data_IF_850246766136
#
_entry.id   IF_850246766136
#
_cell.length_a   1.000
_cell.length_b   1.000
_cell.length_c   1.000
_cell.angle_alpha   90.00
_cell.angle_beta   90.00
_cell.angle_gamma   90.00
#
_symmetry.space_group_name_H-M   'P 1'
#
loop_
_entity.id
_entity.type
_entity.pdbx_description
1 polymer ?
#
# COMPACT_ATOMS: atom_id res chain seq x y z
N UNK A 1 47.51 -29.30 70.80
CA UNK A 1 46.13 -29.02 70.98
C UNK A 1 46.06 -27.63 70.62
N UNK A 2 46.54 -26.79 69.84
CA UNK A 2 46.14 -25.46 69.63
C UNK A 2 45.54 -25.08 68.51
N UNK A 3 45.42 -25.75 67.18
CA UNK A 3 44.63 -25.73 65.49
C UNK A 3 43.53 -26.03 65.99
N UNK A 4 43.04 -27.14 66.62
CA UNK A 4 41.37 -27.59 66.87
C UNK A 4 40.41 -26.28 67.45
N UNK A 5 41.09 -25.76 68.21
CA UNK A 5 40.12 -24.57 68.91
C UNK A 5 40.29 -23.52 67.77
N UNK A 6 40.80 -23.13 66.70
CA UNK A 6 41.03 -22.32 65.63
C UNK A 6 40.09 -23.07 64.28
N UNK A 7 39.89 -23.90 64.39
CA UNK A 7 39.07 -24.72 63.38
C UNK A 7 37.78 -24.93 63.89
N UNK A 8 37.85 -25.31 65.19
CA UNK A 8 36.15 -24.89 65.91
C UNK A 8 35.40 -23.49 65.48
N UNK A 9 36.19 -22.65 65.83
CA UNK A 9 36.23 -20.80 65.94
C UNK A 9 35.16 -20.46 64.13
N UNK A 10 36.34 -21.30 63.42
CA UNK A 10 36.02 -20.59 62.01
C UNK A 10 34.97 -21.82 61.36
N UNK A 11 34.65 -23.09 62.12
CA UNK A 11 32.74 -23.80 62.07
C UNK A 11 31.72 -22.70 62.80
N UNK A 12 32.14 -22.34 63.86
CA UNK A 12 31.05 -21.49 64.25
C UNK A 12 30.43 -20.19 63.43
N UNK A 13 31.54 -19.84 62.74
CA UNK A 13 30.89 -18.56 61.94
C UNK A 13 30.59 -18.70 60.84
N UNK A 14 30.75 -20.12 60.57
CA UNK A 14 29.82 -20.85 58.90
C UNK A 14 28.33 -21.01 59.20
N UNK A 15 28.14 -20.94 60.59
CA UNK A 15 26.09 -21.63 61.04
C UNK A 15 25.85 -19.83 60.62
N UNK A 16 25.91 -18.99 60.85
CA UNK A 16 24.85 -17.97 60.82
C UNK A 16 24.67 -17.87 59.42
N UNK A 17 23.08 -18.33 59.01
CA UNK A 17 22.55 -17.19 58.05
C UNK A 17 22.68 -15.96 57.80
N UNK A 18 23.13 -15.09 56.95
CA UNK A 18 23.26 -13.82 56.75
C UNK A 18 21.55 -13.64 56.19
N UNK A 19 20.64 -13.86 57.00
CA UNK A 19 19.68 -13.04 56.74
C UNK A 19 19.75 -11.39 56.99
N UNK A 20 19.54 -11.11 55.15
CA UNK A 20 19.52 -9.98 55.24
C UNK A 20 18.48 -9.14 55.04
N UNK A 21 18.00 -8.35 56.22
CA UNK A 21 16.36 -7.87 56.09
C UNK A 21 16.59 -7.30 54.95
N UNK A 22 15.44 -7.14 54.27
CA UNK A 22 14.96 -6.71 52.62
C UNK A 22 14.30 -5.13 53.22
N UNK A 23 14.55 -4.11 52.66
CA UNK A 23 13.31 -3.17 52.21
C UNK A 23 12.43 -3.03 51.38
N UNK A 24 11.01 -3.28 51.08
CA UNK A 24 10.38 -3.18 50.16
C UNK A 24 9.37 -1.96 50.36
N UNK A 25 9.68 -1.18 49.23
CA UNK A 25 9.21 -0.04 48.88
C UNK A 25 7.97 0.17 48.13
N UNK A 26 6.72 0.14 48.95
CA UNK A 26 5.63 0.28 48.30
C UNK A 26 4.69 2.08 47.47
N UNK A 27 4.28 1.30 46.27
CA UNK A 27 3.43 2.98 45.54
C UNK A 27 3.09 4.01 46.42
N UNK A 28 2.42 3.11 47.41
CA UNK A 28 1.76 3.79 48.79
C UNK A 28 2.36 4.53 49.76
N UNK A 29 3.29 4.52 49.59
CA UNK A 29 3.97 5.46 50.51
C UNK A 29 4.35 4.63 51.97
N UNK A 30 4.47 3.21 52.23
CA UNK A 30 4.31 1.63 53.18
C UNK A 30 5.75 1.15 52.74
N UNK A 31 6.20 0.90 53.86
CA UNK A 31 7.78 0.14 53.87
C UNK A 31 7.02 -0.57 54.06
N UNK A 32 7.89 -2.76 53.63
CA UNK A 32 7.93 -3.36 54.94
C UNK A 32 8.95 -3.97 54.84
N UNK A 33 9.60 -4.14 56.18
CA UNK A 33 10.64 -4.77 56.41
C UNK A 33 10.60 -6.05 56.39
N UNK A 34 11.61 -6.90 56.07
CA UNK A 34 11.40 -8.93 55.34
C UNK A 34 12.53 -9.08 55.14
N UNK A 35 12.43 -10.83 54.99
CA UNK A 35 13.14 -11.39 54.31
C UNK A 35 12.15 -11.67 52.81
N UNK A 36 12.70 -11.71 51.81
CA UNK A 36 12.01 -12.61 50.60
C UNK A 36 12.29 -13.74 50.39
N UNK A 37 11.31 -14.44 50.48
CA UNK A 37 11.15 -15.76 50.20
C UNK A 37 11.24 -16.64 49.07
N UNK A 38 9.98 -15.74 48.16
CA UNK A 38 9.75 -16.30 47.22
C UNK A 38 9.69 -14.90 46.13
N UNK A 39 9.95 -15.31 44.60
CA UNK A 39 9.28 -14.11 43.60
C UNK A 39 8.85 -14.91 42.51
N UNK A 40 7.71 -14.47 42.14
CA UNK A 40 7.00 -14.54 41.08
C UNK A 40 6.96 -13.89 40.09
N UNK A 41 6.13 -13.66 38.87
CA UNK A 41 6.14 -12.99 38.10
C UNK A 41 5.15 -11.77 38.09
N UNK A 42 3.78 -12.13 39.63
CA UNK A 42 2.84 -11.60 39.88
C UNK A 42 3.01 -10.86 41.06
N UNK A 43 3.69 -11.29 41.57
CA UNK A 43 3.85 -11.29 42.95
C UNK A 43 5.17 -11.58 44.15
N UNK A 44 5.31 -11.09 45.10
CA UNK A 44 6.54 -11.39 46.17
C UNK A 44 6.26 -11.74 47.68
N UNK A 45 6.92 -12.70 47.64
CA UNK A 45 6.60 -13.59 49.21
C UNK A 45 7.13 -13.12 50.45
N UNK A 46 7.13 -12.74 51.40
CA UNK A 46 7.74 -12.01 52.36
C UNK A 46 7.66 -11.92 53.51
N UNK A 47 8.86 -12.90 54.68
CA UNK A 47 8.85 -12.86 55.87
C UNK A 47 8.98 -11.94 56.92
N UNK A 48 7.66 -11.26 57.50
CA UNK A 48 7.85 -10.05 58.21
C UNK A 48 8.82 -10.36 59.20
N UNK A 49 9.51 -9.28 59.65
CA UNK A 49 10.34 -9.93 61.30
C UNK A 49 9.41 -10.16 63.01
N UNK A 50 7.78 -9.76 62.30
CA UNK A 50 7.16 -10.36 62.70
C UNK A 50 6.46 -11.67 63.27
N UNK A 51 7.06 -12.85 61.97
CA UNK A 51 7.08 -13.86 61.56
C UNK A 51 5.41 -14.27 60.84
N UNK A 52 5.27 -13.52 60.38
CA UNK A 52 3.88 -13.21 59.61
C UNK A 52 4.59 -12.97 57.97
N UNK A 53 3.84 -14.25 57.38
CA UNK A 53 3.95 -14.65 55.81
C UNK A 53 3.03 -13.32 55.03
N UNK A 54 3.36 -12.96 54.52
CA UNK A 54 2.58 -11.82 53.72
C UNK A 54 3.15 -11.79 51.93
N UNK A 55 1.61 -12.13 51.06
CA UNK A 55 1.99 -11.88 49.53
C UNK A 55 1.74 -10.30 48.79
N UNK A 56 2.75 -9.93 48.63
CA UNK A 56 2.70 -8.89 47.85
C UNK A 56 2.81 -8.66 46.33
N UNK A 57 1.63 -7.73 45.70
CA UNK A 57 1.86 -8.52 44.33
C UNK A 57 2.91 -6.67 44.18
N UNK A 58 3.56 -7.33 42.97
CA UNK A 58 4.64 -6.83 41.76
C UNK A 58 3.75 -5.25 41.24
N UNK A 59 2.60 -5.15 41.32
CA UNK A 59 2.00 -3.86 40.77
C UNK A 59 1.68 -2.89 41.40
N UNK A 60 2.18 -3.46 42.83
CA UNK A 60 2.06 -2.22 43.96
C UNK A 60 3.51 -1.81 44.50
N UNK A 61 4.55 -2.74 43.93
CA UNK A 61 5.70 -3.00 44.67
C UNK A 61 6.78 -1.03 44.00
N UNK A 62 7.35 -0.27 44.51
CA UNK A 62 8.26 0.60 43.81
C UNK A 62 9.61 0.58 43.68
N UNK A 63 10.07 -0.40 44.35
CA UNK A 63 11.46 -0.96 44.50
C UNK A 63 11.70 -2.01 45.76
N UNK A 64 12.72 -2.73 45.52
CA UNK A 64 13.17 -3.96 46.48
C UNK A 64 14.51 -3.42 46.81
N UNK A 65 14.91 -3.13 48.09
CA UNK A 65 16.73 -3.24 48.49
C UNK A 65 16.79 -4.11 49.13
N UNK A 66 17.88 -4.73 49.23
CA UNK A 66 18.35 -5.54 49.36
C UNK A 66 19.67 -5.55 50.69
N UNK A 67 19.21 -4.33 51.38
CA UNK A 67 20.20 -3.66 52.46
C UNK A 67 18.56 -3.12 53.08
N UNK A 68 19.10 -2.72 54.65
CA UNK A 68 18.53 -2.13 56.00
C UNK A 68 19.29 -0.31 55.46
N UNK A 69 17.45 0.34 55.59
CA UNK A 69 17.68 1.62 54.87
C UNK A 69 17.13 2.89 56.03
N UNK A 70 18.04 3.69 56.68
CA UNK A 70 17.44 5.06 57.43
C UNK A 70 16.14 5.42 56.77
N UNK A 71 15.44 6.14 57.36
CA UNK A 71 13.92 6.76 57.55
C UNK A 71 14.48 7.94 56.02
N UNK A 72 15.28 8.90 56.62
CA UNK A 72 16.10 9.44 55.51
C UNK A 72 16.48 9.58 53.95
N UNK A 73 16.93 8.06 54.03
CA UNK A 73 17.44 7.81 52.62
C UNK A 73 16.15 6.86 51.62
N UNK A 74 15.41 6.44 52.49
CA UNK A 74 14.23 5.92 51.88
C UNK A 74 13.19 7.02 51.27
N UNK A 75 13.26 8.62 51.60
CA UNK A 75 12.26 9.51 50.95
C UNK A 75 12.94 9.69 49.92
N UNK A 76 14.46 10.05 49.88
CA UNK A 76 15.22 10.25 48.24
C UNK A 76 15.29 9.54 47.44
N UNK A 77 15.26 8.39 47.97
CA UNK A 77 15.19 6.95 46.63
C UNK A 77 13.40 7.08 46.27
N UNK A 78 12.60 7.62 46.88
CA UNK A 78 11.04 7.74 46.84
C UNK A 78 11.09 9.00 45.57
N UNK A 79 11.52 10.39 46.33
CA UNK A 79 11.68 11.32 45.37
C UNK A 79 12.29 11.39 43.93
N UNK A 80 13.66 10.39 43.83
CA UNK A 80 14.31 10.03 42.48
C UNK A 80 13.71 8.95 41.87
N UNK A 81 12.80 8.20 42.10
CA UNK A 81 12.08 7.35 41.49
C UNK A 81 10.94 7.96 40.96
N UNK A 82 10.05 8.71 41.59
CA UNK A 82 8.79 9.14 41.26
C UNK A 82 9.28 10.39 39.73
N UNK A 83 10.24 11.34 40.20
CA UNK A 83 10.69 12.16 39.18
C UNK A 83 11.13 11.30 37.83
N UNK A 84 11.89 10.52 37.71
CA UNK A 84 12.32 9.82 36.92
C UNK A 84 10.94 9.33 36.30
N UNK A 85 9.92 8.69 36.74
CA UNK A 85 9.03 8.28 35.97
C UNK A 85 8.05 9.28 35.37
N UNK A 86 8.02 10.57 36.34
CA UNK A 86 7.42 11.55 35.81
C UNK A 86 7.85 12.00 34.26
N UNK A 87 9.36 11.93 34.34
CA UNK A 87 9.77 13.05 33.26
C UNK A 87 9.88 12.00 32.11
N UNK A 88 9.97 10.70 32.39
CA UNK A 88 9.64 9.54 31.04
C UNK A 88 7.75 9.56 30.83
N UNK A 89 6.86 9.91 31.44
CA UNK A 89 5.96 9.94 31.02
C UNK A 89 5.66 11.00 30.50
N UNK A 90 6.09 12.22 30.65
CA UNK A 90 6.35 13.48 30.19
C UNK A 90 6.58 13.30 28.91
N UNK A 91 7.41 12.35 28.00
CA UNK A 91 8.35 12.18 27.40
C UNK A 91 8.23 11.80 26.20
N UNK A 92 6.57 10.92 26.87
CA UNK A 92 5.95 9.86 26.01
C UNK A 92 4.25 10.42 25.71
N UNK A 93 4.36 11.13 26.21
CA UNK A 93 3.34 12.52 26.09
C UNK A 93 3.71 13.79 25.04
N UNK A 94 4.78 13.71 24.91
CA UNK A 94 5.13 14.51 24.28
C UNK A 94 5.92 14.41 23.21
N UNK A 95 5.91 13.12 22.61
CA UNK A 95 6.31 11.79 21.43
C UNK A 95 5.27 11.71 20.95
N UNK A 96 3.80 11.72 21.63
CA UNK A 96 2.75 10.96 21.13
C UNK A 96 1.80 12.35 20.44
N UNK A 97 1.91 13.36 20.76
CA UNK A 97 1.58 14.33 20.72
C UNK A 97 2.48 15.25 19.35
N UNK A 98 3.71 15.48 18.92
CA UNK A 98 4.47 15.30 18.06
C UNK A 98 4.39 14.32 17.08
N UNK A 99 3.82 12.96 17.14
CA UNK A 99 3.39 12.39 16.13
C UNK A 99 1.98 12.70 15.64
N UNK A 100 0.84 12.93 16.46
CA UNK A 100 -0.16 13.30 15.91
C UNK A 100 -0.46 14.89 14.92
N UNK A 101 1.02 15.71 15.41
CA UNK A 101 1.41 16.99 14.86
C UNK A 101 1.34 16.70 13.49
N UNK A 102 2.84 15.99 13.01
CA UNK A 102 2.92 15.40 11.75
C UNK A 102 2.36 14.40 10.92
N UNK A 103 1.30 13.39 11.70
CA UNK A 103 0.33 12.79 10.88
C UNK A 103 -0.74 14.31 10.51
N UNK A 104 -0.84 14.90 10.93
CA UNK A 104 -1.83 15.92 10.49
C UNK A 104 -1.48 16.92 9.34
N UNK A 105 -0.24 17.09 9.87
CA UNK A 105 0.32 18.17 8.21
C UNK A 105 0.50 17.83 7.18
N UNK A 106 0.85 15.94 7.52
CA UNK A 106 1.50 15.43 5.85
C UNK A 106 -0.39 15.08 5.16
N UNK A 107 -1.62 14.47 5.98
CA UNK A 107 -2.93 14.90 5.95
C UNK A 107 -2.79 15.68 4.81
N UNK A 108 -2.57 17.10 5.53
CA UNK A 108 -3.37 18.73 4.89
C UNK A 108 -1.98 18.88 3.83
N UNK A 109 -0.94 18.42 3.44
CA UNK A 109 -0.40 18.46 2.47
C UNK A 109 -0.46 17.53 0.94
N UNK A 110 -1.25 16.32 1.60
CA UNK A 110 -1.65 15.40 0.72
C UNK A 110 -3.05 15.91 -0.48
N UNK A 111 -3.79 16.18 0.66
CA UNK A 111 -4.89 17.17 0.51
C UNK A 111 -4.61 18.35 -0.83
N UNK A 112 -3.82 18.85 -0.17
CA UNK A 112 -3.36 20.58 -1.72
C UNK A 112 -2.30 19.86 -3.00
N UNK A 113 -1.60 18.53 -2.87
CA UNK A 113 -1.29 17.84 -3.94
C UNK A 113 -2.41 17.17 -4.58
N UNK A 114 -3.41 16.78 -3.59
CA UNK A 114 -4.29 16.08 -4.79
C UNK A 114 -5.73 17.01 -5.64
N UNK A 115 -5.86 18.10 -4.77
CA UNK A 115 -6.32 19.07 -5.72
C UNK A 115 -5.07 19.39 -6.99
N UNK A 116 -4.26 19.78 -6.36
CA UNK A 116 -3.32 20.39 -8.04
C UNK A 116 -3.58 19.53 -9.22
N UNK A 117 -3.35 18.18 -8.62
CA UNK A 117 -3.44 16.55 -9.89
C UNK A 117 -4.80 16.69 -10.77
N UNK A 118 -5.82 16.72 -9.65
CA UNK A 118 -7.03 16.80 -10.95
C UNK A 118 -7.70 17.91 -11.87
N UNK A 119 -6.64 19.01 -11.16
CA UNK A 119 -6.50 20.03 -12.36
C UNK A 119 -5.65 19.69 -13.80
N UNK A 120 -5.06 18.74 -14.34
CA UNK A 120 -3.91 18.72 -14.98
C UNK A 120 -4.13 17.54 -16.27
N UNK A 121 -5.17 17.39 -16.31
CA UNK A 121 -5.54 16.19 -17.34
C UNK A 121 -5.53 16.47 -18.40
N UNK A 122 -4.24 16.57 -19.41
CA UNK A 122 -4.14 16.52 -20.81
C UNK A 122 -5.78 15.93 -21.76
N UNK A 123 -6.59 16.26 -21.94
CA UNK A 123 -7.39 16.16 -23.32
C UNK A 123 -6.64 15.76 -24.50
N UNK A 124 -5.80 14.73 -24.96
CA UNK A 124 -5.42 14.86 -26.72
C UNK A 124 -6.60 14.58 -27.52
N UNK A 125 -7.55 15.57 -28.03
CA UNK A 125 -8.28 15.27 -28.90
C UNK A 125 -7.84 15.17 -30.83
N UNK A 126 -8.24 14.13 -31.09
CA UNK A 126 -7.97 13.59 -32.24
C UNK A 126 -8.45 14.21 -33.48
N UNK A 127 -7.54 14.91 -34.45
CA UNK A 127 -8.00 15.73 -35.07
C UNK A 127 -8.87 14.99 -36.59
N UNK A 128 -9.94 15.79 -36.93
CA UNK A 128 -10.94 14.88 -37.68
C UNK A 128 -10.81 14.56 -39.25
N UNK A 129 -9.01 14.74 -39.55
CA UNK A 129 -8.37 13.96 -40.93
C UNK A 129 -8.23 13.10 -40.46
N UNK A 130 -8.03 12.22 -39.51
CA UNK A 130 -7.23 10.63 -39.13
C UNK A 130 -8.49 10.07 -39.31
N UNK A 131 -9.82 10.08 -39.56
CA UNK A 131 -10.94 9.54 -39.04
C UNK A 131 -11.28 8.50 -40.68
N UNK A 132 -10.44 7.54 -40.50
CA UNK A 132 -11.32 6.31 -41.86
C UNK A 132 -11.83 5.64 -40.49
N UNK A 133 -13.25 5.47 -40.78
CA UNK A 133 -14.26 5.04 -39.86
C UNK A 133 -14.24 3.37 -40.44
N UNK A 134 -13.45 2.82 -40.15
CA UNK A 134 -13.90 1.53 -39.95
C UNK A 134 -14.75 0.99 -39.02
N UNK A 135 -16.29 1.13 -39.51
CA UNK A 135 -17.13 0.54 -38.88
C UNK A 135 -17.02 -0.61 -38.48
N UNK A 136 -17.47 -1.16 -37.03
CA UNK A 136 -17.02 -2.84 -37.11
C UNK A 136 -17.86 -3.58 -37.97
N UNK A 137 -16.89 -4.34 -38.62
CA UNK A 137 -18.21 -5.01 -39.81
C UNK A 137 -18.37 -6.28 -38.75
N UNK A 138 -19.37 -6.46 -38.95
CA UNK A 138 -20.45 -7.74 -38.29
C UNK A 138 -19.99 -8.34 -37.26
N UNK A 139 -21.47 -8.71 -36.35
CA UNK A 139 -21.63 -9.02 -35.50
C UNK A 139 -20.21 -10.32 -34.90
N UNK A 140 -19.75 -9.11 -33.69
CA UNK A 140 -19.19 -10.24 -32.46
C UNK A 140 -17.58 -10.37 -32.29
N UNK A 141 -17.09 -10.28 -33.68
CA UNK A 141 -15.77 -10.01 -34.00
C UNK A 141 -15.02 -8.96 -33.71
N UNK A 142 -14.31 -8.76 -32.74
CA UNK A 142 -13.53 -6.86 -32.81
C UNK A 142 -12.14 -7.21 -33.56
N UNK A 143 -12.46 -5.82 -34.66
CA UNK A 143 -10.93 -6.07 -35.64
C UNK A 143 -9.89 -4.99 -34.51
N UNK A 144 -8.80 -5.74 -34.84
CA UNK A 144 -7.78 -5.12 -34.08
C UNK A 144 -6.78 -4.68 -35.14
N UNK A 145 -6.34 -3.27 -35.05
CA UNK A 145 -5.27 -2.79 -36.01
C UNK A 145 -3.73 -2.88 -35.93
N UNK A 146 -3.10 -3.14 -37.00
CA UNK A 146 -1.41 -3.29 -36.68
C UNK A 146 -0.52 -1.77 -36.68
N UNK A 147 0.38 -1.77 -35.21
CA UNK A 147 1.17 -0.18 -36.03
C UNK A 147 1.75 -0.60 -37.12
N UNK A 148 2.29 0.67 -37.67
CA UNK A 148 2.77 0.34 -38.76
C UNK A 148 3.92 -0.10 -38.86
N UNK A 149 4.69 -0.23 -37.75
CA UNK A 149 6.18 -0.59 -37.28
C UNK A 149 5.95 -2.55 -37.23
N UNK A 150 4.69 -2.75 -37.43
CA UNK A 150 4.64 -4.10 -36.84
C UNK A 150 4.91 -5.72 -38.16
N UNK A 151 5.61 -6.49 -38.26
CA UNK A 151 5.51 -7.28 -39.04
C UNK A 151 4.92 -8.18 -39.29
N UNK A 152 4.21 -8.11 -40.66
CA UNK A 152 3.22 -8.52 -41.32
C UNK A 152 3.87 -9.59 -42.23
N UNK A 153 2.30 -10.64 -42.57
CA UNK A 153 2.39 -11.68 -43.49
C UNK A 153 0.86 -11.51 -44.50
N UNK A 154 0.84 -11.47 -45.52
CA UNK A 154 -0.20 -11.33 -46.55
C UNK A 154 -1.12 -12.26 -46.29
N UNK A 155 -2.74 -12.00 -45.83
CA UNK A 155 -3.94 -13.27 -45.45
C UNK A 155 -4.34 -13.31 -47.13
N UNK A 156 -4.52 -12.34 -47.28
CA UNK A 156 -5.68 -12.15 -48.51
C UNK A 156 -5.53 -11.24 -49.39
N UNK A 157 -5.84 -11.13 -50.50
CA UNK A 157 -6.30 -10.24 -51.66
C UNK A 157 -6.85 -10.07 -52.59
N UNK A 158 -7.50 -8.89 -52.87
CA UNK A 158 -8.78 -8.47 -53.16
C UNK A 158 -8.72 -7.87 -54.21
N UNK A 159 -9.22 -8.03 -55.85
CA UNK A 159 -8.67 -6.90 -56.49
C UNK A 159 -10.26 -6.33 -56.24
N UNK A 160 -10.36 -5.02 -56.33
CA UNK A 160 -11.32 -4.35 -56.30
C UNK A 160 -11.36 -3.08 -57.48
N UNK A 161 -12.76 -2.98 -58.72
CA UNK A 161 -12.70 -2.43 -59.70
C UNK A 161 -13.99 -1.11 -59.40
N UNK A 162 -13.13 -0.31 -60.22
CA UNK A 162 -13.69 1.57 -59.80
C UNK A 162 -14.21 1.57 -61.17
N UNK A 163 -15.62 2.59 -61.12
CA UNK A 163 -15.58 3.42 -62.14
C UNK A 163 -15.59 5.15 -61.78
N UNK A 164 -15.35 5.68 -62.84
CA UNK A 164 -15.48 7.39 -62.55
C UNK A 164 -14.08 7.52 -62.12
N UNK A 165 -13.15 6.62 -63.02
CA UNK A 165 -11.52 7.25 -62.34
C UNK A 165 -11.20 6.80 -60.49
N UNK A 166 -12.06 5.78 -60.43
CA UNK A 166 -11.89 5.56 -58.69
C UNK A 166 -12.90 5.67 -57.93
N UNK A 167 -14.04 6.87 -58.20
CA UNK A 167 -15.50 7.64 -58.02
C UNK A 167 -16.35 6.80 -57.15
N UNK A 168 -16.54 5.09 -57.78
CA UNK A 168 -17.64 3.97 -57.23
C UNK A 168 -17.38 3.21 -57.55
N UNK A 169 -17.51 2.64 -56.32
CA UNK A 169 -16.72 1.17 -56.55
C UNK A 169 -17.76 0.15 -57.42
N UNK A 170 -17.50 -0.92 -57.92
CA UNK A 170 -18.89 -1.78 -58.87
C UNK A 170 -19.17 -2.95 -57.64
N UNK A 171 -18.40 -3.41 -56.73
CA UNK A 171 -19.28 -4.52 -55.84
C UNK A 171 -18.27 -4.03 -54.45
N UNK A 172 -18.88 -4.57 -53.73
CA UNK A 172 -18.43 -3.79 -52.31
C UNK A 172 -17.50 -5.79 -51.55
N UNK A 173 -16.52 -5.50 -50.98
CA UNK A 173 -15.84 -6.15 -50.68
C UNK A 173 -16.85 -7.39 -49.51
N UNK A 174 -16.63 -8.46 -49.66
CA UNK A 174 -17.36 -9.32 -48.34
C UNK A 174 -16.10 -9.42 -47.40
N UNK A 175 -16.37 -8.35 -46.67
CA UNK A 175 -15.03 -8.47 -45.11
C UNK A 175 -15.25 -9.21 -44.25
N UNK A 176 -16.38 -10.50 -44.19
CA UNK A 176 -16.17 -11.97 -43.64
C UNK A 176 -15.23 -13.00 -44.06
N UNK A 177 -15.20 -12.90 -45.09
CA UNK A 177 -13.93 -13.45 -46.11
C UNK A 177 -12.81 -13.14 -46.18
N UNK A 178 -12.60 -11.76 -46.18
CA UNK A 178 -10.96 -11.11 -46.29
C UNK A 178 -10.67 -10.78 -45.10
N UNK A 179 -11.65 -10.59 -43.40
CA UNK A 179 -10.78 -10.44 -42.64
C UNK A 179 -10.49 -12.14 -41.76
N UNK A 180 -9.33 -12.23 -41.28
CA UNK A 180 -9.25 -13.20 -40.46
C UNK A 180 -10.25 -13.48 -39.40
N UNK A 181 -10.71 -14.80 -39.02
CA UNK A 181 -11.95 -14.94 -37.67
C UNK A 181 -10.83 -14.95 -36.41
N UNK A 182 -9.50 -14.50 -36.56
CA UNK A 182 -8.52 -14.31 -35.36
C UNK A 182 -8.40 -12.80 -34.51
N UNK A 183 -8.60 -12.86 -33.37
CA UNK A 183 -8.03 -11.57 -32.68
C UNK A 183 -6.57 -11.22 -32.90
N UNK A 184 -6.31 -11.30 -33.90
CA UNK A 184 -4.61 -10.50 -34.51
C UNK A 184 -5.08 -9.29 -35.43
N UNK A 185 -3.75 -8.77 -35.09
CA UNK A 185 -3.81 -7.09 -35.40
C UNK A 185 -3.57 -7.44 -37.03
N UNK A 186 -4.59 -7.01 -37.88
CA UNK A 186 -4.41 -6.79 -39.28
C UNK A 186 -4.16 -5.01 -39.51
N UNK A 187 -3.45 -5.60 -40.47
CA UNK A 187 -3.53 -4.19 -41.71
C UNK A 187 -3.82 -4.23 -43.29
N UNK A 188 -4.90 -3.65 -43.37
CA UNK A 188 -5.36 -3.35 -44.58
C UNK A 188 -4.87 -2.17 -45.71
N UNK A 189 -4.23 -2.67 -46.48
CA UNK A 189 -3.75 -1.45 -47.49
C UNK A 189 -4.27 -1.54 -48.70
N UNK A 190 -4.70 -0.39 -49.59
CA UNK A 190 -5.09 -0.74 -51.01
C UNK A 190 -3.99 -0.14 -51.76
N UNK A 191 -3.41 -0.98 -52.52
CA UNK A 191 -2.26 -1.01 -53.18
C UNK A 191 -2.52 -1.00 -55.09
N UNK A 192 -2.08 -0.31 -56.04
CA UNK A 192 -1.98 -0.41 -57.13
C UNK A 192 -1.15 -1.79 -57.85
N UNK A 193 -0.91 -2.66 -57.92
CA UNK A 193 -0.27 -3.55 -58.58
C UNK A 193 -0.19 -2.77 -59.69
N UNK A 194 1.61 -3.69 -60.46
CA UNK A 194 1.54 -3.35 -62.06
C UNK A 194 0.11 -4.01 -63.00
N UNK A 195 -0.23 -5.00 -62.97
CA UNK A 195 -1.42 -5.55 -63.25
C UNK A 195 -2.44 -4.62 -63.35
N UNK A 196 -2.87 -3.65 -62.08
CA UNK A 196 -3.74 -2.62 -61.89
C UNK A 196 -3.59 -1.51 -62.73
N UNK A 197 -2.26 -1.67 -62.81
CA UNK A 197 -1.84 0.10 -63.73
C UNK A 197 -1.85 -0.19 -65.12
N UNK A 198 -1.55 -1.74 -65.78
CA UNK A 198 -1.81 -2.13 -66.91
C UNK A 198 -3.75 -1.78 -67.04
N UNK A 199 -4.38 -2.71 -66.36
CA UNK A 199 -6.02 -2.46 -66.69
C UNK A 199 -6.36 -1.23 -66.66
N UNK A 200 -5.79 -0.28 -65.74
CA UNK A 200 -6.20 1.13 -65.97
C UNK A 200 -5.46 1.63 -67.18
N UNK A 201 -4.65 1.64 -67.40
CA UNK A 201 -4.29 2.37 -68.76
C UNK A 201 -4.71 2.21 -69.86
N UNK A 202 -5.49 0.84 -69.80
CA UNK A 202 -5.72 0.43 -71.01
C UNK A 202 -7.86 0.41 -70.98
N UNK A 203 -8.07 0.59 -69.89
CA UNK A 203 -9.21 0.41 -69.54
C UNK A 203 -9.89 1.81 -69.11
N UNK A 204 -8.85 2.90 -68.16
CA UNK A 204 -9.18 4.49 -67.28
C UNK A 204 -9.26 5.38 -68.47
N UNK A 205 -8.43 5.09 -69.92
CA UNK A 205 -8.51 6.06 -70.93
C UNK A 205 -9.95 6.38 -72.03
N UNK A 206 -10.18 4.80 -72.01
CA UNK A 206 -11.28 4.46 -73.33
C UNK A 206 -12.90 4.53 -72.34
N UNK A 207 -12.85 3.70 -71.11
CA UNK A 207 -13.84 3.38 -70.68
C UNK A 207 -14.12 3.96 -68.93
N UNK A 208 -13.16 4.55 -68.65
CA UNK A 208 -13.28 4.91 -67.35
C UNK A 208 -12.97 4.19 -65.93
N UNK A 209 -12.51 3.16 -66.41
CA UNK A 209 -12.43 2.07 -65.32
C UNK A 209 -11.16 2.05 -64.60
N UNK A 210 -10.87 1.69 -63.37
CA UNK A 210 -9.83 1.49 -62.67
C UNK A 210 -10.01 0.22 -61.33
N UNK A 211 -9.05 -0.18 -61.39
CA UNK A 211 -8.61 -1.34 -60.30
C UNK A 211 -7.38 -1.06 -59.49
N UNK A 212 -7.93 -1.65 -58.40
CA UNK A 212 -6.85 -1.54 -57.23
C UNK A 212 -6.97 -2.57 -56.47
N UNK A 213 -6.18 -3.03 -55.85
CA UNK A 213 -6.41 -4.45 -54.38
C UNK A 213 -6.34 -3.79 -53.36
N UNK A 214 -6.61 -4.43 -52.64
CA UNK A 214 -6.91 -4.24 -51.27
C UNK A 214 -6.21 -6.18 -50.55
N UNK A 215 -5.11 -5.71 -50.10
CA UNK A 215 -4.26 -6.63 -49.30
C UNK A 215 -4.30 -6.54 -47.43
N UNK A 216 -5.08 -7.37 -47.54
CA UNK A 216 -5.12 -7.85 -46.46
C UNK A 216 -3.93 -8.65 -45.15
N UNK A 217 -3.07 -7.87 -44.81
CA UNK A 217 -2.16 -8.43 -43.61
C UNK A 217 -2.51 -8.55 -42.52
N UNK A 218 -1.74 -9.92 -42.12
CA UNK A 218 -1.98 -10.19 -40.51
C UNK A 218 -0.85 -10.00 -39.95
N UNK A 219 -0.29 -9.31 -39.01
CA UNK A 219 0.69 -8.74 -38.24
C UNK A 219 0.76 -9.36 -36.80
N UNK A 220 2.00 -9.93 -36.36
CA UNK A 220 2.54 -9.94 -34.74
C UNK A 220 2.47 -8.93 -33.88
N UNK A 221 2.10 -9.09 -32.34
CA UNK A 221 2.21 -8.12 -31.52
C UNK A 221 1.21 -7.67 -31.15
N UNK A 222 1.23 -6.24 -30.48
CA UNK A 222 0.42 -5.17 -30.04
C UNK A 222 -0.34 -4.59 -31.33
N UNK A 223 -2.10 -4.25 -30.98
CA UNK A 223 -2.55 -3.70 -32.02
C UNK A 223 -3.85 -2.84 -31.36
N UNK A 224 -4.03 -1.36 -31.86
CA UNK A 224 -5.04 -0.60 -31.86
C UNK A 224 -6.22 -0.94 -31.37
N UNK A 225 -7.45 -0.87 -30.55
CA UNK A 225 -8.59 -1.35 -30.62
C UNK A 225 -9.05 0.16 -30.80
N UNK A 226 -10.41 -0.13 -31.88
CA UNK A 226 -11.10 0.98 -32.42
C UNK A 226 -12.68 0.82 -31.20
N UNK A 227 -12.08 2.11 -30.11
CA UNK A 227 -13.51 2.24 -29.26
C UNK A 227 -14.32 2.81 -29.01
N UNK A 228 -15.84 2.60 -29.13
CA UNK A 228 -16.95 3.86 -29.23
C UNK A 228 -16.32 5.06 -28.36
N UNK A 229 -16.66 6.02 -28.75
CA UNK A 229 -16.64 7.18 -27.98
C UNK A 229 -17.27 7.00 -25.89
N UNK A 230 -18.59 6.06 -26.72
CA UNK A 230 -19.16 5.81 -25.22
C UNK A 230 -19.06 5.05 -24.42
N UNK A 231 -17.91 4.17 -25.10
CA UNK A 231 -17.34 2.78 -23.92
C UNK A 231 -16.34 3.38 -23.48
N UNK A 232 -15.60 4.32 -24.26
CA UNK A 232 -14.64 4.97 -23.86
C UNK A 232 -14.95 5.50 -22.67
N UNK A 233 -15.91 6.54 -22.71
CA UNK A 233 -16.73 7.17 -21.65
C UNK A 233 -17.12 6.19 -19.98
N UNK A 234 -17.45 5.02 -20.63
CA UNK A 234 -18.01 4.03 -19.69
C UNK A 234 -17.15 3.44 -19.00
N UNK A 235 -16.09 3.18 -19.54
CA UNK A 235 -14.58 2.71 -19.37
C UNK A 235 -14.08 3.31 -18.13
N UNK A 236 -13.97 5.35 -18.73
CA UNK A 236 -12.85 6.14 -18.01
C UNK A 236 -14.12 6.50 -16.76
N UNK A 237 -15.56 6.63 -16.83
CA UNK A 237 -16.17 6.59 -15.72
C UNK A 237 -16.47 5.20 -14.48
N UNK A 238 -15.60 4.29 -14.81
CA UNK A 238 -15.92 3.07 -13.77
C UNK A 238 -14.23 3.07 -13.10
N UNK A 239 -13.49 3.24 -13.80
CA UNK A 239 -11.76 3.34 -13.76
C UNK A 239 -12.03 4.90 -12.30
N UNK A 240 -12.71 6.19 -12.49
CA UNK A 240 -13.15 6.93 -11.64
C UNK A 240 -13.53 6.35 -10.46
N UNK A 241 -14.80 5.84 -10.66
CA UNK A 241 -15.55 5.25 -9.41
C UNK A 241 -14.66 3.96 -8.84
N UNK A 242 -13.77 3.37 -9.38
CA UNK A 242 -12.59 2.41 -8.65
C UNK A 242 -11.71 3.10 -7.80
N UNK A 243 -11.25 4.56 -8.92
CA UNK A 243 -9.94 5.22 -8.21
C UNK A 243 -10.70 6.26 -6.39
N UNK A 244 -12.40 6.47 -6.83
CA UNK A 244 -12.68 7.29 -5.62
C UNK A 244 -12.88 6.25 -4.66
N UNK A 245 -13.03 5.03 -4.72
CA UNK A 245 -13.52 4.49 -3.67
C UNK A 245 -12.69 3.29 -3.26
N UNK A 246 -11.44 3.24 -3.81
CA UNK A 246 -10.05 2.73 -3.03
C UNK A 246 -9.46 4.50 -2.48
N UNK A 247 -9.89 5.54 -2.65
CA UNK A 247 -9.57 6.54 -1.81
C UNK A 247 -9.91 6.88 -0.90
N UNK A 248 -11.46 6.88 -0.57
CA UNK A 248 -12.66 6.84 0.36
C UNK A 248 -12.10 5.98 1.23
N UNK A 249 -11.43 4.96 0.87
CA UNK A 249 -11.12 3.51 1.68
C UNK A 249 -9.68 3.91 2.41
N UNK A 250 -8.91 4.53 2.26
CA UNK A 250 -7.78 5.09 2.12
C UNK A 250 -8.23 6.59 3.31
N UNK A 251 -8.82 7.13 3.23
CA UNK A 251 -8.80 8.35 4.01
C UNK A 251 -9.89 7.98 5.41
N UNK A 252 -10.58 6.75 5.14
CA UNK A 252 -11.37 6.02 6.00
C UNK A 252 -10.15 5.37 7.23
N UNK A 253 -9.13 5.04 6.88
CA UNK A 253 -8.21 4.13 7.40
C UNK A 253 -7.61 4.71 8.09
N UNK A 254 -6.81 6.33 7.63
CA UNK A 254 -6.14 7.19 8.12
C UNK A 254 -6.89 7.90 9.11
N UNK A 255 -7.85 8.49 9.20
CA UNK A 255 -8.78 9.30 10.21
C UNK A 255 -9.22 7.90 11.51
N UNK A 256 -9.08 6.59 10.97
CA UNK A 256 -9.68 5.87 12.57
C UNK A 256 -7.89 5.73 12.70
N UNK A 257 -7.30 5.50 12.61
CA UNK A 257 -5.43 5.62 13.22
C UNK A 257 -5.32 6.62 13.78
N UNK A 258 -5.52 8.19 13.42
CA UNK A 258 -5.79 8.67 13.75
C UNK A 258 -6.36 9.22 15.19
N UNK A 259 -8.09 8.77 15.08
CA UNK A 259 -8.41 8.35 16.72
C UNK A 259 -8.19 7.48 17.51
N UNK A 260 -7.51 6.50 17.18
CA UNK A 260 -7.07 5.62 18.10
C UNK A 260 -5.70 6.41 18.66
N UNK A 261 -4.83 6.95 18.20
CA UNK A 261 -3.64 7.79 18.42
C UNK A 261 -4.23 8.49 19.88
N UNK A 262 -5.67 9.28 19.74
CA UNK A 262 -5.91 10.82 20.21
C UNK A 262 -6.58 9.83 20.93
N UNK A 263 -7.63 8.61 21.30
CA UNK A 263 -7.99 8.17 22.41
C UNK A 263 -6.64 7.18 23.73
N UNK A 264 -5.65 6.94 22.80
CA UNK A 264 -4.44 6.47 23.35
C UNK A 264 -3.62 7.83 24.42
N UNK A 265 -3.52 8.71 23.91
CA UNK A 265 -3.16 9.72 24.44
C UNK A 265 -4.07 10.46 25.26
N UNK A 266 -4.74 10.69 25.61
CA UNK A 266 -6.26 10.61 26.28
C UNK A 266 -5.92 9.74 27.55
N UNK A 267 -6.07 8.43 27.65
CA UNK A 267 -6.17 7.42 28.47
C UNK A 267 -4.33 7.63 29.10
N UNK A 268 -3.41 8.10 28.24
CA UNK A 268 -2.25 7.99 29.20
C UNK A 268 -2.42 9.25 30.52
N UNK A 269 -3.21 10.93 29.46
CA UNK A 269 -3.68 11.89 30.27
C UNK A 269 -4.48 11.24 31.40
N UNK A 270 -5.03 10.59 31.35
CA UNK A 270 -6.30 9.97 32.35
C UNK A 270 -5.52 9.43 33.72
N UNK A 271 -4.27 8.54 33.01
CA UNK A 271 -3.68 7.95 34.50
C UNK A 271 -3.25 8.84 34.87
N UNK A 272 -3.47 10.10 34.79
CA UNK A 272 -2.83 10.92 36.73
C UNK A 272 -3.52 10.55 37.71
#
# INVERSE_FOLDING_TARGET
MRNIYLTLIILLFAIFPLSAVQTILLKQGKSIKGIVTNQNVDSVEVDTQNGKHMVISKKTVLKIIYKDIAESEEENIRKEEEEKRKLEKEKAIAAKQEEIRKRREELTRQESERKAKEEGGEVVTHSLRDSFVLGSVADGNMITLAPDSAKCQTFNEYPEYFWLFGGLRFKEPDWNVLLPKDNRPVRIKQTSTWTDMAVTLLGGFLITITRKTIIVDVCEGSGYRMVSDSEIKRIKDEAVEQIRTEQELKEAEEKYELEQLEKDLESLKKKK
#
